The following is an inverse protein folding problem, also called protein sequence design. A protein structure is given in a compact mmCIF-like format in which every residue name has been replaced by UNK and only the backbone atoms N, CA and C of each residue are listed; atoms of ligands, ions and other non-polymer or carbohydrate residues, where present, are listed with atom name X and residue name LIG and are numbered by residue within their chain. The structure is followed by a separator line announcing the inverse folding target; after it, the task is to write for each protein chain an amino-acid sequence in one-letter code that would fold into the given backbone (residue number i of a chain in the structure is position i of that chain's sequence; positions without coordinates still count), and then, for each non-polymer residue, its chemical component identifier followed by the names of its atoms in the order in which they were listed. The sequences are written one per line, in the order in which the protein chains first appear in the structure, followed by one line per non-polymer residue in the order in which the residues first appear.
data_IF_142933885600
#
_entry.id   IF_142933885600
#
_cell.length_a   1.000
_cell.length_b   1.000
_cell.length_c   1.000
_cell.angle_alpha   90.00
_cell.angle_beta   90.00
_cell.angle_gamma   90.00
#
_symmetry.space_group_name_H-M   'P 1'
#
loop_
_entity.id
_entity.type
_entity.pdbx_description
1 polymer ?
#
# COMPACT_ATOMS: atom_id res chain seq x y z
N UNK A 1 -5.81 1.60 -15.86
CA UNK A 1 -4.95 2.52 -16.67
C UNK A 1 -3.78 1.72 -15.83
N UNK A 2 -2.93 1.46 -16.58
CA UNK A 2 -1.31 0.62 -16.24
C UNK A 2 -0.39 1.04 -15.67
N UNK A 3 0.04 1.66 -14.87
CA UNK A 3 1.37 1.52 -14.29
C UNK A 3 2.51 2.09 -15.37
N UNK A 4 3.52 2.89 -15.46
CA UNK A 4 4.30 2.83 -16.02
C UNK A 4 5.77 1.56 -15.80
N UNK A 5 6.33 1.21 -16.16
CA UNK A 5 7.54 0.23 -15.86
C UNK A 5 8.11 0.74 -14.77
N UNK A 6 9.12 0.79 -13.77
CA UNK A 6 10.07 1.29 -12.85
C UNK A 6 11.48 1.88 -13.47
N UNK A 7 11.82 2.70 -13.15
CA UNK A 7 13.17 3.23 -13.56
C UNK A 7 14.02 2.67 -13.09
N UNK A 8 15.43 2.81 -13.77
CA UNK A 8 16.34 2.21 -12.85
C UNK A 8 16.58 2.65 -11.64
N UNK A 9 16.68 3.94 -11.88
CA UNK A 9 16.55 5.06 -10.37
C UNK A 9 15.59 4.37 -9.24
N UNK A 10 14.33 4.47 -9.78
CA UNK A 10 13.10 4.11 -8.73
C UNK A 10 14.00 2.34 -8.13
N UNK A 11 14.02 1.45 -9.16
CA UNK A 11 14.39 0.64 -8.59
C UNK A 11 15.72 0.61 -7.64
N UNK A 12 16.71 1.34 -8.31
CA UNK A 12 18.01 1.20 -7.47
C UNK A 12 17.68 2.15 -5.76
N UNK A 13 16.57 2.97 -5.74
CA UNK A 13 16.41 3.30 -4.43
C UNK A 13 15.52 2.17 -3.49
N UNK A 14 14.20 1.76 -4.39
CA UNK A 14 13.52 0.81 -3.33
C UNK A 14 14.67 -0.37 -3.13
N UNK A 15 15.24 -0.71 -3.73
CA UNK A 15 16.09 -1.71 -2.65
C UNK A 15 17.32 -1.08 -2.09
N UNK A 16 17.38 0.21 -1.94
CA UNK A 16 18.24 0.42 -0.95
C UNK A 16 17.62 1.03 0.64
N UNK A 17 16.13 0.92 0.04
CA UNK A 17 15.54 1.49 1.50
C UNK A 17 14.19 0.19 1.51
N UNK A 18 14.14 -0.59 0.77
CA UNK A 18 13.28 -1.95 1.29
C UNK A 18 13.57 -2.65 2.79
N UNK A 19 14.96 -2.91 2.64
CA UNK A 19 15.63 -3.39 4.00
C UNK A 19 15.51 -2.52 4.99
N UNK A 20 15.25 -1.69 5.41
CA UNK A 20 15.37 -0.62 6.56
C UNK A 20 14.08 -0.67 7.63
N UNK A 21 14.40 -1.45 8.47
CA UNK A 21 13.50 -1.73 9.72
C UNK A 21 13.10 -0.49 10.86
N UNK A 22 14.14 0.11 11.28
CA UNK A 22 14.52 1.33 11.96
C UNK A 22 13.83 2.53 12.00
N UNK A 23 13.26 2.72 10.59
CA UNK A 23 13.06 4.21 9.71
C UNK A 23 12.24 3.90 8.74
N UNK A 24 11.52 5.03 8.36
CA UNK A 24 10.69 5.01 7.13
C UNK A 24 11.36 6.20 6.38
N UNK A 25 11.39 5.93 5.22
CA UNK A 25 12.54 7.09 4.00
C UNK A 25 11.88 7.17 3.10
N UNK A 26 10.99 8.48 2.76
CA UNK A 26 10.74 9.16 2.29
C UNK A 26 11.56 9.54 0.94
N UNK A 27 11.50 9.49 -0.36
CA UNK A 27 12.59 9.62 -1.47
C UNK A 27 11.33 10.36 -2.39
N UNK A 28 11.28 11.64 -2.87
CA UNK A 28 10.24 12.22 -3.54
C UNK A 28 11.65 12.37 -5.13
N UNK A 29 10.70 12.45 -6.17
CA UNK A 29 10.89 12.22 -7.50
C UNK A 29 9.98 12.95 -8.01
N UNK A 30 10.25 13.15 -9.34
CA UNK A 30 9.45 13.84 -10.32
C UNK A 30 8.40 13.48 -11.06
N UNK A 31 7.83 13.49 -11.46
CA UNK A 31 6.43 12.99 -12.34
C UNK A 31 7.96 11.46 -13.71
N UNK A 32 8.30 12.28 -13.99
CA UNK A 32 9.35 10.94 -14.62
C UNK A 32 10.05 9.65 -14.13
N UNK A 33 10.11 10.22 -12.62
CA UNK A 33 10.86 9.22 -11.67
C UNK A 33 12.21 9.20 -12.21
N UNK A 34 13.21 10.41 -12.67
CA UNK A 34 14.58 10.30 -13.15
C UNK A 34 14.95 11.45 -12.24
N UNK A 35 14.43 11.64 -11.47
CA UNK A 35 15.54 12.88 -10.32
C UNK A 35 14.56 13.30 -9.42
N UNK A 36 15.37 12.85 -8.33
CA UNK A 36 15.58 12.80 -6.83
C UNK A 36 15.28 14.69 -6.52
N UNK A 37 14.23 14.82 -6.02
CA UNK A 37 14.17 16.12 -5.52
C UNK A 37 13.73 16.64 -3.96
N UNK A 38 13.87 15.53 -3.28
CA UNK A 38 13.91 15.72 -1.63
C UNK A 38 14.21 14.10 -1.11
N UNK A 39 14.79 14.29 0.16
CA UNK A 39 14.75 12.81 1.14
C UNK A 39 14.61 13.15 2.70
N UNK A 40 13.32 12.71 2.67
CA UNK A 40 12.98 13.02 4.00
C UNK A 40 13.58 11.46 4.77
N UNK A 41 13.87 11.07 6.03
CA UNK A 41 13.71 10.21 6.96
C UNK A 41 12.86 10.72 8.25
N UNK A 42 11.98 9.08 7.96
CA UNK A 42 11.07 9.01 9.55
C UNK A 42 11.50 8.01 10.41
N UNK A 43 10.74 8.08 11.92
CA UNK A 43 10.57 6.47 12.52
C UNK A 43 9.98 6.36 11.54
N UNK A 44 9.78 4.69 12.18
CA UNK A 44 9.30 3.80 11.72
C UNK A 44 7.34 3.74 11.42
N UNK A 45 7.30 4.66 12.32
CA UNK A 45 5.89 4.33 12.82
C UNK A 45 5.21 5.86 11.25
N UNK A 46 6.43 6.39 10.34
CA UNK A 46 6.12 7.08 9.39
C UNK A 46 5.98 8.72 9.81
N UNK A 47 5.34 9.47 8.82
CA UNK A 47 5.91 10.98 8.53
C UNK A 47 5.11 11.46 7.86
N UNK A 48 4.79 12.76 8.29
CA UNK A 48 4.12 13.41 7.06
C UNK A 48 5.33 14.12 6.53
N UNK A 49 4.06 14.56 5.05
CA UNK A 49 4.97 15.30 3.48
C UNK A 49 5.81 16.33 3.79
N UNK A 50 7.36 16.73 3.62
CA UNK A 50 8.09 17.55 4.09
C UNK A 50 7.46 19.03 3.29
N UNK A 51 7.72 20.00 3.87
CA UNK A 51 6.62 21.14 3.48
C UNK A 51 7.22 21.48 2.34
N UNK A 52 8.15 21.46 1.77
CA UNK A 52 8.66 21.78 0.49
C UNK A 52 8.11 20.82 -0.41
N UNK A 53 7.21 19.76 -0.45
CA UNK A 53 6.69 19.00 -1.17
C UNK A 53 5.46 19.03 -0.83
N UNK A 54 4.70 19.61 -0.21
CA UNK A 54 3.50 19.92 0.22
C UNK A 54 3.37 20.80 -0.85
N UNK A 55 3.92 22.11 -0.72
CA UNK A 55 4.31 23.55 -1.29
C UNK A 55 4.11 23.09 -3.22
N UNK A 56 5.27 21.92 -3.21
CA UNK A 56 5.19 21.70 -5.04
C UNK A 56 3.71 21.19 -5.43
N UNK A 57 2.98 20.02 -4.64
CA UNK A 57 1.74 19.87 -4.70
C UNK A 57 0.73 20.45 -4.98
N UNK A 58 0.87 21.18 -3.75
CA UNK A 58 -0.21 22.64 -4.14
C UNK A 58 0.11 23.15 -5.10
N UNK A 59 1.03 23.84 -5.36
CA UNK A 59 1.11 24.43 -6.93
C UNK A 59 1.29 23.22 -8.35
N UNK A 60 0.29 22.84 -7.98
CA UNK A 60 -0.21 21.34 -9.22
C UNK A 60 0.70 20.79 -9.77
N UNK A 61 2.21 20.66 -9.56
CA UNK A 61 2.87 19.71 -9.47
C UNK A 61 3.09 18.31 -9.33
N UNK A 62 3.35 17.23 -10.26
CA UNK A 62 2.94 15.68 -10.06
C UNK A 62 4.27 15.44 -9.82
N UNK A 63 4.05 14.16 -8.51
CA UNK A 63 5.46 13.77 -8.06
C UNK A 63 5.08 12.47 -8.21
N UNK A 64 6.26 11.58 -7.66
CA UNK A 64 6.11 10.00 -7.01
C UNK A 64 6.95 10.14 -5.68
N UNK A 65 6.41 9.79 -4.80
CA UNK A 65 6.84 9.55 -3.78
C UNK A 65 7.23 7.87 -3.37
N UNK A 66 8.76 7.46 -3.23
CA UNK A 66 9.12 6.53 -2.65
C UNK A 66 9.23 6.10 -1.20
N UNK A 67 8.55 5.00 -0.48
CA UNK A 67 9.03 4.86 0.71
C UNK A 67 9.25 3.13 1.14
N UNK A 68 9.47 3.24 2.22
CA UNK A 68 9.85 1.61 2.53
C UNK A 68 8.40 1.32 3.70
N UNK A 69 8.01 0.24 3.75
CA UNK A 69 7.12 -0.05 5.33
C UNK A 69 7.08 -0.85 6.14
N UNK A 70 8.23 -0.22 7.07
CA UNK A 70 9.53 -1.30 7.86
C UNK A 70 8.46 -2.22 8.72
N UNK A 71 7.12 -2.19 8.61
CA UNK A 71 5.61 -2.69 9.87
C UNK A 71 4.68 -3.36 8.66
N UNK A 72 4.56 -2.66 7.84
CA UNK A 72 3.83 -2.91 6.28
C UNK A 72 3.72 -4.06 5.25
N UNK A 73 2.27 -4.35 5.28
CA UNK A 73 2.47 -5.79 3.52
C UNK A 73 1.82 -4.83 2.56
N UNK A 74 1.55 -3.82 2.70
CA UNK A 74 1.05 -3.10 0.98
C UNK A 74 1.07 -1.17 1.51
N UNK A 75 0.46 -0.94 1.10
CA UNK A 75 -0.28 0.90 0.90
C UNK A 75 -1.38 1.02 2.04
N UNK A 76 -0.79 2.06 3.04
CA UNK A 76 -1.82 1.90 4.29
C UNK A 76 -3.13 2.69 4.25
N UNK A 77 -3.97 3.35 5.22
CA UNK A 77 -4.77 4.51 5.42
C UNK A 77 -4.56 5.52 5.22
N UNK A 78 -2.98 5.71 5.93
CA UNK A 78 -1.99 7.31 5.64
C UNK A 78 -2.03 7.66 4.02
N UNK A 79 -1.31 6.29 3.49
CA UNK A 79 -1.02 6.79 2.11
C UNK A 79 -2.18 7.39 1.32
N UNK A 80 -3.02 6.14 1.21
CA UNK A 80 -3.94 6.88 0.38
C UNK A 80 -4.96 7.95 1.27
N UNK A 81 -4.86 8.07 2.38
CA UNK A 81 -5.26 10.03 2.58
C UNK A 81 -4.67 10.72 2.34
N UNK A 82 -3.17 10.69 1.92
CA UNK A 82 -2.84 11.77 1.40
C UNK A 82 -2.29 11.68 0.03
N UNK A 83 -2.65 11.19 -1.15
CA UNK A 83 -3.24 10.30 -1.87
C UNK A 83 -4.51 11.19 -2.50
N UNK A 84 -5.43 10.96 -1.69
CA UNK A 84 -6.94 11.80 -1.43
C UNK A 84 -6.88 13.59 -1.68
N UNK A 85 -6.11 13.30 -0.81
CA UNK A 85 -5.26 14.96 -0.54
C UNK A 85 -5.10 15.49 -1.94
N UNK A 86 -4.03 15.11 -2.43
CA UNK A 86 -2.86 15.23 -3.48
C UNK A 86 -3.66 14.78 -4.79
N UNK A 87 -4.99 14.44 -5.09
CA UNK A 87 -5.56 13.68 -6.25
C UNK A 87 -5.05 14.12 -7.32
N UNK A 88 -4.76 13.59 -8.61
CA UNK A 88 -4.22 13.56 -9.62
C UNK A 88 -2.66 14.18 -9.92
N UNK A 89 -2.06 13.94 -8.90
CA UNK A 89 -0.65 14.74 -8.64
C UNK A 89 0.40 13.69 -7.40
N UNK A 90 0.01 12.76 -7.11
CA UNK A 90 0.83 12.45 -6.43
C UNK A 90 0.58 10.68 -6.44
N UNK A 91 1.94 10.01 -7.65
CA UNK A 91 1.75 8.36 -7.45
C UNK A 91 2.80 8.22 -6.03
N UNK A 92 2.14 7.17 -5.12
CA UNK A 92 2.73 6.55 -3.98
C UNK A 92 3.58 4.90 -4.56
N UNK A 93 4.95 4.71 -4.27
CA UNK A 93 5.61 3.12 -4.42
C UNK A 93 5.67 3.00 -3.19
N UNK A 94 5.80 1.69 -2.63
CA UNK A 94 5.87 1.28 -1.52
C UNK A 94 6.57 -0.29 -1.66
N UNK A 95 8.14 0.10 -0.88
CA UNK A 95 8.32 -1.30 -1.11
C UNK A 95 8.69 -1.76 0.34
N UNK A 96 7.95 -3.03 0.95
CA UNK A 96 8.03 -4.09 2.10
C UNK A 96 9.19 -4.11 2.23
N UNK A 97 9.37 -4.79 3.43
CA UNK A 97 10.95 -5.83 4.08
C UNK A 97 10.87 -7.29 3.34
N UNK A 98 9.66 -7.59 2.18
CA UNK A 98 9.60 -8.33 1.87
C UNK A 98 10.06 -8.63 0.27
N UNK A 99 10.29 -7.33 0.10
CA UNK A 99 10.53 -6.94 -1.58
C UNK A 99 9.41 -6.99 -2.46
N UNK A 100 8.82 -7.29 -1.81
CA UNK A 100 7.43 -6.63 -1.95
C UNK A 100 6.74 -5.23 -3.01
N UNK A 101 6.59 -4.95 -3.89
CA UNK A 101 6.22 -3.39 -4.24
C UNK A 101 5.11 -3.06 -4.70
N UNK A 102 4.56 -2.12 -3.86
CA UNK A 102 3.40 -1.97 -4.41
C UNK A 102 3.49 -0.33 -4.69
N UNK A 103 2.43 0.13 -5.43
CA UNK A 103 1.68 1.15 -6.04
C UNK A 103 0.42 1.86 -6.28
N UNK A 104 -0.02 2.88 -5.95
CA UNK A 104 -1.24 3.56 -5.22
C UNK A 104 -1.21 4.80 -6.19
N UNK A 105 -2.02 5.23 -6.74
CA UNK A 105 -2.81 6.63 -7.04
C UNK A 105 -4.27 6.76 -7.00
N UNK A 106 -4.42 8.51 -6.87
CA UNK A 106 -5.77 8.71 -7.23
C UNK A 106 -6.03 9.88 -7.96
N UNK A 107 -6.45 9.15 -9.43
CA UNK A 107 -6.25 9.87 -10.25
C UNK A 107 -7.45 11.55 -10.53
N UNK A 108 -8.65 10.85 -10.46
CA UNK A 108 -9.82 11.76 -10.66
C UNK A 108 -10.58 12.20 -9.35
N UNK A 109 -11.46 12.93 -9.19
CA UNK A 109 -12.35 13.87 -8.42
C UNK A 109 -13.00 12.70 -7.92
N UNK A 110 -14.01 11.63 -8.43
CA UNK A 110 -14.67 10.89 -7.87
C UNK A 110 -14.31 9.78 -7.05
N UNK A 111 -12.74 9.29 -7.69
CA UNK A 111 -11.92 8.56 -6.76
C UNK A 111 -11.48 8.77 -5.64
N UNK A 112 -11.17 10.29 -5.49
CA UNK A 112 -11.04 11.30 -4.27
C UNK A 112 -12.39 11.65 -3.25
N UNK A 113 -13.26 11.66 -3.73
CA UNK A 113 -14.72 11.39 -3.26
C UNK A 113 -14.91 9.97 -2.39
N UNK A 114 -15.09 9.14 -3.12
CA UNK A 114 -15.14 7.52 -3.24
C UNK A 114 -14.43 7.53 -1.92
N UNK A 115 -13.00 7.40 -1.94
CA UNK A 115 -11.73 6.86 -1.21
C UNK A 115 -12.46 8.36 -0.30
N UNK A 116 -12.74 9.20 0.51
CA UNK A 116 -12.96 9.75 1.25
C UNK A 116 -14.10 9.81 2.33
N UNK A 117 -15.14 8.71 1.59
CA UNK A 117 -16.46 8.21 2.44
C UNK A 117 -15.99 6.79 2.47
N UNK A 118 -14.86 6.03 2.09
CA UNK A 118 -14.32 4.82 2.72
C UNK A 118 -12.85 4.71 3.55
N UNK A 119 -11.65 5.51 3.88
CA UNK A 119 -10.49 6.38 4.19
C UNK A 119 -11.02 6.17 6.14
N UNK A 120 -11.83 6.55 6.51
CA UNK A 120 -12.89 6.16 8.12
C UNK A 120 -13.17 4.67 8.42
N UNK A 121 -13.11 3.95 7.55
CA UNK A 121 -13.43 2.53 7.81
C UNK A 121 -11.95 1.85 7.87
N UNK A 122 -11.18 1.92 7.05
CA UNK A 122 -10.02 0.91 6.75
C UNK A 122 -9.26 0.47 8.21
N UNK A 123 -8.74 1.19 8.89
CA UNK A 123 -7.87 0.08 10.07
C UNK A 123 -9.40 0.14 10.74
N UNK A 124 -10.51 -0.26 10.90
CA UNK A 124 -11.20 -0.94 11.35
C UNK A 124 -11.55 -2.29 10.43
N UNK A 125 -11.87 -1.98 8.89
CA UNK A 125 -11.93 -3.15 8.47
C UNK A 125 -10.42 -3.74 8.59
N UNK A 126 -9.63 -3.45 8.61
CA UNK A 126 -7.99 -4.07 9.17
C UNK A 126 -7.79 -4.91 9.97
N UNK A 127 -8.07 -4.45 10.46
CA UNK A 127 -8.39 -4.73 12.64
C UNK A 127 -9.26 -6.08 12.45
N UNK A 128 -10.49 -5.69 11.74
CA UNK A 128 -11.59 -6.81 11.60
C UNK A 128 -11.11 -8.41 10.86
N UNK A 129 -10.66 -7.65 9.75
CA UNK A 129 -9.76 -9.22 8.79
C UNK A 129 -8.55 -9.48 9.60
N UNK A 130 -7.81 -9.15 10.36
CA UNK A 130 -6.32 -10.11 11.16
C UNK A 130 -7.29 -10.56 12.71
N UNK A 131 -8.14 -9.94 12.42
CA UNK A 131 -9.24 -10.93 14.16
C UNK A 131 -9.27 -12.26 13.63
N UNK A 132 -9.96 -12.65 12.40
CA UNK A 132 -9.96 -13.67 11.65
C UNK A 132 -9.02 -14.70 11.18
N UNK A 133 -7.99 -14.32 11.04
CA UNK A 133 -6.54 -14.64 11.18
C UNK A 133 -6.09 -16.10 12.05
N UNK A 134 -7.61 -17.13 12.39
CA UNK A 134 -7.49 -17.76 13.68
C UNK A 134 -8.37 -19.74 13.08
N UNK A 135 -8.04 -20.47 13.98
CA UNK A 135 -8.75 -21.36 13.51
C UNK A 135 -10.13 -20.92 13.64
N UNK A 136 -10.97 -21.36 13.23
CA UNK A 136 -11.35 -22.50 12.29
C UNK A 136 -10.99 -21.87 10.97
N UNK A 137 -10.85 -20.68 10.44
CA UNK A 137 -10.58 -20.02 9.35
C UNK A 137 -9.37 -20.48 8.63
N UNK A 138 -8.23 -20.85 9.43
CA UNK A 138 -7.15 -21.14 9.08
C UNK A 138 -7.03 -22.10 9.81
N UNK A 139 -6.10 -23.38 8.91
CA UNK A 139 -6.35 -24.89 9.41
C UNK A 139 -4.84 -24.75 10.37
N UNK A 140 -5.04 -25.94 11.36
CA UNK A 140 -3.80 -25.60 12.36
C UNK A 140 -2.51 -26.36 11.64
N UNK A 141 -2.62 -26.90 10.31
CA UNK A 141 -1.88 -27.84 9.42
C UNK A 141 -0.44 -26.97 9.22
N UNK A 142 -0.59 -25.95 8.52
CA UNK A 142 0.03 -24.58 8.44
C UNK A 142 0.42 -23.19 9.52
N UNK A 143 1.43 -24.29 10.83
CA UNK A 143 1.37 -22.66 11.99
C UNK A 143 2.26 -21.95 11.79
N UNK A 144 2.94 -21.29 10.43
CA UNK A 144 3.25 -20.73 10.25
C UNK A 144 2.52 -19.51 9.76
N UNK A 145 1.04 -19.80 9.21
CA UNK A 145 0.10 -18.62 8.13
C UNK A 145 -0.12 -17.94 8.56
N UNK A 146 -0.90 -18.22 10.06
CA UNK A 146 -1.53 -17.03 10.84
C UNK A 146 -0.77 -15.79 11.15
N UNK A 147 1.16 -15.90 11.15
CA UNK A 147 1.88 -15.17 11.06
C UNK A 147 2.04 -14.41 9.56
N UNK A 148 2.55 -14.70 8.94
CA UNK A 148 2.44 -14.66 7.28
C UNK A 148 1.08 -14.22 7.12
N UNK A 149 -0.22 -14.52 6.65
CA UNK A 149 -1.28 -13.73 6.49
C UNK A 149 -1.71 -12.22 7.24
N UNK A 150 -0.95 -12.02 8.05
CA UNK A 150 -1.06 -10.56 8.40
C UNK A 150 -0.39 -9.64 7.27
N UNK A 151 0.56 -10.19 6.69
CA UNK A 151 1.35 -9.15 5.84
C UNK A 151 0.24 -9.01 4.33
N UNK A 152 -0.54 -10.02 4.10
CA UNK A 152 -1.19 -9.86 3.59
C UNK A 152 -2.79 -9.38 3.11
N UNK A 153 -3.23 -8.93 4.40
CA UNK A 153 -4.02 -8.17 5.02
C UNK A 153 -4.51 -6.91 4.19
N UNK A 154 -3.30 -6.41 4.09
CA UNK A 154 -3.69 -5.01 3.47
C UNK A 154 -3.79 -5.02 1.83
N UNK A 155 -3.03 -5.80 1.32
CA UNK A 155 -3.13 -6.29 -0.43
C UNK A 155 -4.14 -6.82 -0.57
N UNK A 156 -5.28 -7.64 -0.05
CA UNK A 156 -6.65 -7.82 -0.04
C UNK A 156 -7.56 -6.94 -0.01
N UNK A 157 -7.26 -5.60 0.57
CA UNK A 157 -8.06 -4.44 1.16
C UNK A 157 -7.50 -3.36 -0.23
N UNK A 158 -6.59 -3.15 -0.72
CA UNK A 158 -6.10 -2.56 -1.84
C UNK A 158 -6.80 -3.16 -2.74
N UNK A 159 -6.45 -4.20 -3.38
CA UNK A 159 -7.04 -5.32 -4.16
C UNK A 159 -8.80 -4.61 -4.39
N UNK A 160 -9.59 -5.00 -3.05
CA UNK A 160 -10.77 -4.48 -3.33
C UNK A 160 -10.93 -2.92 -3.60
N UNK A 161 -10.34 -2.31 -3.09
CA UNK A 161 -10.57 -0.57 -3.66
C UNK A 161 -10.34 -0.60 -5.15
N UNK A 162 -9.36 -1.58 -5.69
CA UNK A 162 -8.85 -1.43 -7.05
C UNK A 162 -9.83 -1.73 -7.81
N UNK A 163 -11.10 -2.73 -7.18
CA UNK A 163 -11.79 -3.75 -8.29
C UNK A 163 -12.83 -2.95 -7.98
N UNK A 164 -13.44 -2.24 -7.06
CA UNK A 164 -14.41 -1.21 -7.32
C UNK A 164 -14.03 0.22 -8.15
N UNK A 165 -13.04 0.39 -8.58
CA UNK A 165 -12.20 1.32 -9.57
C UNK A 165 -12.13 3.17 -8.27
N UNK A 166 -12.43 2.87 -7.22
CA UNK A 166 -12.09 3.45 -5.77
C UNK A 166 -10.83 4.43 -6.15
N UNK A 167 -9.98 3.29 -6.41
CA UNK A 167 -8.30 3.98 -6.35
C UNK A 167 -7.71 3.04 -7.93
N UNK A 168 -6.58 3.56 -8.11
CA UNK A 168 -6.06 2.73 -9.52
C UNK A 168 -4.38 2.01 -8.57
N UNK A 169 -4.24 0.67 -8.44
CA UNK A 169 -3.36 0.03 -7.23
C UNK A 169 -2.82 -1.24 -8.10
N UNK A 170 -1.55 -1.35 -7.90
CA UNK A 170 -0.55 -2.32 -8.60
C UNK A 170 0.41 -2.79 -7.54
N UNK A 171 0.69 -4.13 -7.67
CA UNK A 171 1.67 -5.22 -7.09
C UNK A 171 3.33 -5.92 -7.83
N UNK A 172 3.61 -5.64 -7.53
CA UNK A 172 4.78 -6.83 -7.74
C UNK A 172 5.55 -7.27 -6.81
N UNK A 173 4.62 -8.76 -6.58
CA UNK A 173 5.21 -9.56 -5.35
C UNK A 173 6.03 -10.39 -5.52
N UNK A 174 6.87 -10.37 -4.29
CA UNK A 174 7.64 -11.68 -3.97
C UNK A 174 7.27 -12.66 -3.85
N UNK A 175 7.90 -13.56 -3.93
CA UNK A 175 7.83 -14.90 -4.36
C UNK A 175 7.39 -15.65 -2.69
N UNK A 176 7.81 -14.76 -1.81
CA UNK A 176 7.22 -14.93 -0.01
C UNK A 176 5.92 -14.55 -0.09
N UNK A 177 5.92 -13.51 -0.48
CA UNK A 177 3.96 -12.82 -0.70
C UNK A 177 3.16 -13.53 -1.40
N UNK A 178 3.99 -14.28 -2.45
CA UNK A 178 3.10 -14.98 -3.60
C UNK A 178 2.39 -16.05 -3.06
N UNK A 179 3.34 -17.34 -2.22
CA UNK A 179 3.32 -18.59 -1.85
C UNK A 179 2.29 -18.35 -0.44
N UNK A 180 2.14 -17.10 0.17
CA UNK A 180 1.35 -17.17 1.40
C UNK A 180 -0.47 -16.59 1.00
N UNK A 181 -0.11 -15.76 -0.42
CA UNK A 181 -1.32 -15.83 -0.94
C UNK A 181 -1.95 -16.96 -1.37
N UNK A 182 -0.88 -18.15 -2.28
CA UNK A 182 -0.90 -19.16 -3.01
C UNK A 182 -2.12 -19.82 -1.84
N UNK A 183 -0.65 -20.29 -0.85
CA UNK A 183 -1.79 -20.92 0.75
C UNK A 183 -3.07 -20.27 1.17
N UNK A 184 -2.92 -18.77 1.43
CA UNK A 184 -4.41 -18.69 1.95
C UNK A 184 -5.76 -18.79 0.87
N UNK A 185 -5.44 -18.79 -0.68
CA UNK A 185 -6.63 -19.02 -1.21
C UNK A 185 -6.94 -20.70 -1.29
N UNK A 186 -6.38 -21.10 0.05
CA UNK A 186 -7.09 -22.55 0.36
C UNK A 186 -7.26 -22.91 1.40
N UNK A 187 -7.48 -21.93 2.02
CA UNK A 187 -8.13 -21.72 3.61
C UNK A 187 -9.39 -20.77 3.69
N UNK A 188 -10.18 -21.02 4.54
CA UNK A 188 -11.68 -20.62 4.31
C UNK A 188 -12.04 -19.40 4.84
N UNK A 189 -10.53 -18.66 5.40
CA UNK A 189 -10.55 -17.14 5.57
C UNK A 189 -10.52 -16.23 4.34
N UNK A 190 -9.91 -16.67 3.30
CA UNK A 190 -10.51 -16.07 1.90
C UNK A 190 -11.63 -15.37 1.90
N UNK A 191 -12.58 -16.74 1.79
CA UNK A 191 -14.32 -16.18 1.67
C UNK A 191 -14.66 -15.29 2.39
N UNK A 192 -13.89 -15.23 3.70
CA UNK A 192 -15.15 -14.59 4.79
C UNK A 192 -14.59 -13.35 4.72
N UNK A 193 -13.23 -12.90 4.23
CA UNK A 193 -12.54 -11.70 4.09
C UNK A 193 -13.56 -11.33 2.68
N UNK A 194 -13.36 -11.54 1.92
CA UNK A 194 -14.04 -11.59 0.60
C UNK A 194 -15.84 -10.60 0.73
N UNK A 195 -16.14 -11.87 1.68
CA UNK A 195 -17.64 -11.24 2.32
C UNK A 195 -17.94 -9.74 3.34
N UNK A 196 -16.95 -10.06 3.82
CA UNK A 196 -16.60 -8.79 4.88
C UNK A 196 -15.92 -7.37 4.35
N UNK A 197 -15.88 -7.89 2.99
CA UNK A 197 -14.64 -6.38 2.62
C UNK A 197 -16.15 -6.06 1.56
N UNK A 198 -17.04 -6.68 1.14
CA UNK A 198 -18.13 -6.80 0.14
C UNK A 198 -19.09 -5.60 1.00
N UNK A 199 -18.89 -6.41 2.07
CA UNK A 199 -19.72 -5.76 3.36
C UNK A 199 -19.31 -4.09 3.80
N UNK A 200 -18.45 -4.14 4.04
CA UNK A 200 -17.50 -2.52 4.61
C UNK A 200 -17.31 -1.47 4.08
N UNK A 201 -16.54 -2.23 2.54
CA UNK A 201 -16.53 -1.47 1.35
C UNK A 201 -17.73 -1.53 0.29
N UNK A 202 -18.58 -1.27 0.24
CA UNK A 202 -19.17 -0.81 -1.33
C UNK A 202 -18.82 -0.23 -2.12
#
# INVERSE_FOLDING_TARGET
MTFSTLTPLERAILDHIGPMLSSEEHIYLDEAGEKVLHHASHLKEGGDLADEIKARLLNGEKLKLLHNHPNGGSLSSFDWKVMTEHFGQLEMIVVTPWDSVHRGRVDYDFQADEMKLVLPRLNTVFNEMSHLIRVPYISSLNPSLPVDAERVTSIYMNQRLFGLGIVDYGAELSLADHSVIIDLLREPLRNVWDKLLIKRLP
#
